data_IF_451113281288
#
_entry.id   IF_451113281288
#
_cell.length_a   1.000
_cell.length_b   1.000
_cell.length_c   1.000
_cell.angle_alpha   90.00
_cell.angle_beta   90.00
_cell.angle_gamma   90.00
#
_symmetry.space_group_name_H-M   'P 1'
#
loop_
_entity.id
_entity.type
_entity.pdbx_description
1 polymer ?
#
# COMPACT_ATOMS: atom_id res chain seq x y z
N UNK A 1 0.96 -11.39 10.43
CA UNK A 1 0.38 -13.00 11.06
C UNK A 1 0.54 -12.73 12.66
N UNK A 2 1.71 -12.34 13.25
CA UNK A 2 1.83 -11.90 14.63
C UNK A 2 0.49 -11.14 14.97
N UNK A 3 0.47 -10.08 14.73
CA UNK A 3 -0.67 -8.57 15.50
C UNK A 3 -1.97 -9.90 15.28
N UNK A 4 -2.69 -10.15 14.26
CA UNK A 4 -3.72 -11.01 14.18
C UNK A 4 -3.99 -12.41 15.24
N UNK A 5 -2.78 -12.70 15.60
CA UNK A 5 -2.60 -13.86 16.60
C UNK A 5 -2.78 -13.59 17.72
N UNK A 6 -2.13 -12.63 18.53
CA UNK A 6 -2.17 -11.72 19.51
C UNK A 6 -4.03 -11.21 19.67
N UNK A 7 -4.30 -10.43 18.75
CA UNK A 7 -5.63 -10.27 18.92
C UNK A 7 -6.54 -11.21 19.20
N UNK A 8 -6.41 -12.29 18.47
CA UNK A 8 -7.13 -13.65 18.41
C UNK A 8 -7.05 -14.36 20.13
N UNK A 9 -5.83 -14.03 20.00
CA UNK A 9 -5.43 -15.01 21.77
C UNK A 9 -6.27 -14.32 22.54
N UNK A 10 -6.23 -12.73 22.59
CA UNK A 10 -6.94 -11.89 23.67
C UNK A 10 -8.31 -12.35 24.17
N UNK A 11 -9.09 -12.36 22.68
CA UNK A 11 -10.32 -12.56 22.90
C UNK A 11 -10.62 -14.22 22.69
N UNK A 12 -9.64 -15.19 23.19
CA UNK A 12 -10.10 -16.85 23.35
C UNK A 12 -10.94 -17.08 21.97
N UNK A 13 -10.29 -16.91 20.57
CA UNK A 13 -10.67 -17.32 19.70
C UNK A 13 -9.44 -17.79 18.44
N UNK A 14 -9.84 -18.79 17.72
CA UNK A 14 -8.98 -18.97 16.33
C UNK A 14 -8.52 -18.04 15.67
N UNK A 15 -7.53 -18.00 15.00
CA UNK A 15 -7.21 -16.52 13.65
C UNK A 15 -7.08 -17.91 12.74
N UNK A 16 -8.27 -17.74 11.70
CA UNK A 16 -8.46 -17.80 10.30
C UNK A 16 -7.86 -16.78 9.53
N UNK A 17 -6.71 -17.15 8.50
CA UNK A 17 -5.86 -16.14 7.71
C UNK A 17 -6.91 -16.31 6.43
N UNK A 18 -7.11 -15.64 5.62
CA UNK A 18 -7.97 -15.41 4.19
C UNK A 18 -7.03 -14.49 3.23
N UNK A 19 -5.97 -14.67 2.50
CA UNK A 19 -5.23 -14.20 1.92
C UNK A 19 -6.36 -13.49 0.29
N UNK A 20 -6.21 -12.28 0.12
CA UNK A 20 -6.68 -11.61 -0.98
C UNK A 20 -5.73 -10.34 -1.53
N UNK A 21 -6.39 -9.88 -2.56
CA UNK A 21 -6.05 -8.74 -3.38
C UNK A 21 -5.95 -7.67 -2.56
N UNK A 22 -5.29 -6.71 -2.39
CA UNK A 22 -5.34 -5.54 -1.39
C UNK A 22 -6.55 -4.76 -1.92
N UNK A 23 -7.08 -4.49 -3.53
CA UNK A 23 -8.10 -3.76 -3.47
C UNK A 23 -9.36 -4.51 -3.22
N UNK A 24 -9.70 -5.22 -3.01
CA UNK A 24 -10.42 -6.18 -2.35
C UNK A 24 -11.03 -6.04 -0.43
N UNK A 25 -9.87 -6.14 0.35
CA UNK A 25 -9.90 -5.79 1.34
C UNK A 25 -10.88 -4.70 2.09
N UNK A 26 -11.19 -3.61 1.82
CA UNK A 26 -12.21 -2.76 2.48
C UNK A 26 -13.76 -3.82 1.96
N UNK A 27 -13.69 -4.31 0.96
CA UNK A 27 -15.12 -4.41 0.53
C UNK A 27 -15.24 -6.07 1.24
N UNK A 28 -14.30 -6.53 1.55
CA UNK A 28 -14.09 -7.58 2.00
C UNK A 28 -14.55 -7.57 3.78
N UNK A 29 -14.25 -6.63 4.37
CA UNK A 29 -14.51 -5.89 5.53
C UNK A 29 -16.10 -5.47 5.60
N UNK A 30 -16.56 -4.88 5.22
CA UNK A 30 -17.55 -4.00 4.51
C UNK A 30 -18.56 -4.92 5.46
N UNK A 31 -18.48 -6.00 3.70
CA UNK A 31 -19.47 -7.20 3.75
C UNK A 31 -19.64 -8.15 4.96
N UNK A 32 -18.76 -7.91 5.64
CA UNK A 32 -18.39 -9.10 6.75
C UNK A 32 -17.91 -10.17 6.63
N UNK A 33 -17.02 -10.50 5.09
CA UNK A 33 -16.45 -12.12 5.00
C UNK A 33 -15.48 -12.19 5.70
N UNK A 34 -14.53 -11.02 5.94
CA UNK A 34 -13.83 -11.14 7.26
C UNK A 34 -13.98 -10.27 7.87
N UNK A 35 -13.25 -10.35 9.32
CA UNK A 35 -13.97 -9.62 10.72
C UNK A 35 -13.30 -8.07 10.66
N UNK A 36 -11.58 -8.80 10.11
CA UNK A 36 -10.51 -7.98 10.16
C UNK A 36 -9.98 -7.42 9.22
N UNK A 37 -8.99 -6.56 8.60
CA UNK A 37 -8.16 -6.83 7.27
C UNK A 37 -6.70 -6.37 8.03
N UNK A 38 -5.70 -6.61 8.00
CA UNK A 38 -4.32 -6.35 8.76
C UNK A 38 -2.97 -6.68 7.67
N UNK A 39 -3.32 -4.99 6.91
CA UNK A 39 -2.69 -5.42 5.75
C UNK A 39 -1.80 -4.48 5.21
N UNK A 40 -1.36 -3.53 6.18
CA UNK A 40 -0.39 -1.98 6.11
C UNK A 40 -1.77 -0.90 5.64
N UNK A 41 -3.05 -1.01 5.89
CA UNK A 41 -3.87 -0.14 5.11
C UNK A 41 -3.86 1.29 5.92
N UNK A 42 -3.32 2.23 4.87
CA UNK A 42 -2.81 3.51 5.33
C UNK A 42 -4.96 3.95 5.56
N UNK A 43 -4.93 4.61 6.76
CA UNK A 43 -6.22 5.54 6.91
C UNK A 43 -6.10 7.01 5.77
N UNK A 44 -7.34 6.76 5.58
CA UNK A 44 -7.91 7.63 4.34
C UNK A 44 -9.61 7.90 4.48
N UNK A 45 -9.82 9.17 4.62
CA UNK A 45 -11.52 9.55 4.44
C UNK A 45 -11.94 8.72 3.58
N UNK A 46 -11.76 8.56 2.45
CA UNK A 46 -12.29 7.66 1.58
C UNK A 46 -12.75 6.02 2.10
N UNK A 47 -11.67 5.56 2.52
CA UNK A 47 -11.55 4.46 3.10
C UNK A 47 -12.32 4.52 5.00
N UNK A 48 -12.82 5.62 5.43
CA UNK A 48 -13.35 5.52 6.98
C UNK A 48 -14.85 5.63 6.22
N UNK A 49 -15.33 5.77 5.05
CA UNK A 49 -16.59 6.44 4.76
C UNK A 49 -16.89 5.05 4.81
N UNK A 50 -16.26 3.59 4.48
CA UNK A 50 -16.82 2.04 4.26
C UNK A 50 -16.43 0.82 5.55
N UNK A 51 -15.35 1.76 6.49
CA UNK A 51 -15.05 0.73 7.52
C UNK A 51 -14.78 1.76 8.52
N UNK A 52 -14.42 1.25 10.04
CA UNK A 52 -13.77 1.93 10.77
C UNK A 52 -12.41 1.05 10.75
N UNK A 53 -11.47 2.16 11.91
CA UNK A 53 -10.04 2.26 12.08
C UNK A 53 -9.60 1.81 13.12
N UNK A 54 -8.96 0.84 13.48
CA UNK A 54 -7.99 0.89 15.25
C UNK A 54 -7.23 1.90 15.25
N UNK A 55 -6.48 2.05 16.47
CA UNK A 55 -5.69 3.06 16.33
C UNK A 55 -4.40 3.00 15.76
N UNK A 56 -3.43 3.80 15.18
CA UNK A 56 -2.30 3.72 14.16
C UNK A 56 -1.16 2.32 15.41
N UNK A 57 -0.84 1.92 14.39
CA UNK A 57 0.24 0.62 15.13
C UNK A 57 1.56 0.71 14.36
N UNK A 58 1.29 1.48 12.60
CA UNK A 58 3.09 1.52 12.21
C UNK A 58 2.52 2.83 11.40
N UNK A 59 3.91 3.50 10.80
CA UNK A 59 4.13 4.79 10.21
C UNK A 59 4.55 4.37 9.13
N UNK A 60 4.41 4.87 8.11
CA UNK A 60 5.06 4.53 6.46
C UNK A 60 5.37 5.66 5.75
N UNK A 61 5.53 5.51 4.42
CA UNK A 61 5.76 6.73 3.40
C UNK A 61 5.63 5.83 2.22
N UNK A 62 5.81 6.67 0.75
CA UNK A 62 5.64 5.94 -0.45
C UNK A 62 7.72 5.98 -0.80
N UNK A 63 7.87 5.34 -1.59
CA UNK A 63 8.98 5.27 -2.59
C UNK A 63 8.82 5.09 -3.87
N UNK A 64 9.83 5.63 -4.99
CA UNK A 64 9.93 5.30 -6.09
C UNK A 64 11.07 4.28 -5.87
N UNK A 65 10.69 3.40 -6.92
CA UNK A 65 11.92 2.15 -7.67
C UNK A 65 12.00 2.50 -9.05
N UNK A 66 13.33 2.65 -9.20
CA UNK A 66 13.92 2.71 -10.29
C UNK A 66 15.45 1.87 -10.44
N UNK A 67 15.41 1.51 -11.73
CA UNK A 67 16.60 1.18 -12.17
C UNK A 67 17.87 1.32 -11.64
N UNK A 68 19.15 0.57 -11.33
CA UNK A 68 19.79 0.91 -10.74
C UNK A 68 20.92 2.54 -10.95
N UNK A 69 21.10 2.08 -11.95
CA UNK A 69 21.63 2.84 -14.02
C UNK A 69 21.12 4.41 -13.68
N UNK A 70 19.64 4.36 -13.10
CA UNK A 70 18.82 5.56 -13.71
C UNK A 70 18.91 6.39 -13.26
N UNK A 71 19.13 7.30 -13.49
CA UNK A 71 19.97 9.48 -13.52
C UNK A 71 18.76 10.27 -13.77
N UNK A 72 17.46 9.67 -14.29
CA UNK A 72 16.56 10.96 -14.58
C UNK A 72 15.40 10.92 -13.83
N UNK A 73 15.10 10.26 -12.80
CA UNK A 73 14.43 10.27 -11.93
C UNK A 73 14.84 10.40 -10.50
N UNK A 74 14.81 11.29 -9.81
CA UNK A 74 15.53 11.93 -8.72
C UNK A 74 14.61 12.33 -7.49
N UNK A 75 13.14 12.28 -8.10
CA UNK A 75 11.83 12.95 -6.71
C UNK A 75 10.82 12.28 -7.68
N UNK A 76 9.88 12.56 -6.91
CA UNK A 76 7.96 12.17 -7.58
C UNK A 76 8.07 13.25 -9.12
N UNK A 77 8.21 14.81 -8.93
CA UNK A 77 7.95 15.50 -9.93
C UNK A 77 8.48 15.29 -10.99
N UNK A 78 9.73 14.51 -11.39
CA UNK A 78 10.37 13.60 -12.36
C UNK A 78 9.41 12.75 -12.98
N UNK A 79 8.71 12.12 -12.51
CA UNK A 79 7.82 11.55 -12.87
C UNK A 79 6.76 11.70 -13.91
N UNK A 80 6.74 12.98 -13.90
CA UNK A 80 5.81 13.71 -15.06
C UNK A 80 6.47 14.05 -16.08
N UNK A 81 8.19 13.84 -16.28
CA UNK A 81 8.60 14.17 -17.49
C UNK A 81 8.52 13.27 -18.23
N UNK A 82 6.96 12.55 -18.74
CA UNK A 82 6.45 11.46 -19.51
C UNK A 82 7.12 10.11 -19.34
N UNK A 83 7.28 9.59 -17.86
CA UNK A 83 7.93 8.67 -17.58
C UNK A 83 6.41 7.72 -17.12
N UNK A 84 6.78 6.38 -17.98
CA UNK A 84 6.00 5.40 -17.37
C UNK A 84 5.83 4.57 -15.96
N UNK A 85 4.75 4.61 -15.47
CA UNK A 85 4.77 4.54 -13.61
C UNK A 85 3.39 3.40 -13.62
N UNK A 86 4.38 2.59 -12.74
CA UNK A 86 3.87 1.39 -12.44
C UNK A 86 3.32 1.30 -10.46
N UNK A 87 1.95 1.39 -10.23
CA UNK A 87 1.45 0.97 -9.06
C UNK A 87 1.03 -0.06 -8.42
N UNK A 88 0.54 -0.68 -7.65
CA UNK A 88 -0.42 -1.47 -7.52
C UNK A 88 -1.49 -0.74 -6.84
N UNK A 89 -2.66 -1.62 -7.69
CA UNK A 89 -3.91 -1.27 -7.80
C UNK A 89 -4.57 -1.42 -6.92
N UNK A 90 -5.26 0.18 -6.30
CA UNK A 90 -6.22 0.33 -4.48
C UNK A 90 -4.68 0.62 -3.58
N UNK A 91 -3.30 0.44 -3.92
CA UNK A 91 -2.60 1.10 -2.81
C UNK A 91 -2.23 2.63 -2.76
N UNK A 92 -2.15 3.26 -1.68
CA UNK A 92 -2.07 4.05 -1.53
C UNK A 92 -0.84 5.09 -3.02
N UNK A 93 0.08 4.49 -2.73
CA UNK A 93 0.74 5.03 -4.54
C UNK A 93 0.10 5.38 -5.57
N UNK A 94 -1.40 4.31 -5.84
CA UNK A 94 -2.13 4.54 -7.06
C UNK A 94 -2.53 5.58 -7.17
N UNK A 95 -3.12 6.25 -5.86
CA UNK A 95 -4.08 7.71 -5.79
C UNK A 95 -3.18 8.76 -6.06
N UNK A 96 -1.81 8.49 -4.95
CA UNK A 96 -1.35 9.47 -5.14
C UNK A 96 -0.55 9.50 -7.05
N UNK A 97 -0.11 8.91 -7.15
CA UNK A 97 0.87 8.94 -8.66
C UNK A 97 -0.99 9.40 -9.92
N UNK A 98 -2.24 9.14 -9.66
CA UNK A 98 -3.30 9.26 -10.27
C UNK A 98 -3.68 11.13 -9.97
N UNK A 99 -3.71 11.19 -8.49
CA UNK A 99 -4.69 12.26 -8.26
C UNK A 99 -4.02 12.98 -7.67
N UNK A 100 -2.77 13.02 -7.18
CA UNK A 100 -1.74 14.41 -6.33
C UNK A 100 -0.98 15.02 -7.66
N UNK A 101 -0.21 13.69 -8.32
CA UNK A 101 0.86 13.94 -9.24
C UNK A 101 0.17 14.00 -10.57
N UNK A 102 -1.26 13.44 -11.31
CA UNK A 102 -2.01 13.71 -11.67
C UNK A 102 -1.00 13.29 -13.05
N UNK A 103 -0.65 12.04 -13.14
CA UNK A 103 0.13 11.22 -14.61
C UNK A 103 -0.96 11.34 -15.07
N UNK A 104 -0.59 11.06 -16.58
CA UNK A 104 -1.95 10.56 -17.59
C UNK A 104 -2.27 8.92 -17.37
N UNK A 105 -3.35 8.70 -17.34
CA UNK A 105 -3.51 7.43 -17.02
C UNK A 105 -2.76 6.31 -18.15
N UNK A 106 -2.97 6.78 -19.25
CA UNK A 106 -2.35 5.96 -20.48
C UNK A 106 -0.39 5.39 -20.02
N UNK A 107 0.25 6.04 -18.82
CA UNK A 107 1.45 5.94 -18.14
C UNK A 107 1.47 5.63 -17.30
N UNK A 108 0.15 4.95 -16.93
CA UNK A 108 0.02 4.62 -15.75
C UNK A 108 -0.08 2.81 -15.85
N UNK A 109 0.57 2.02 -15.21
CA UNK A 109 0.40 0.36 -15.32
C UNK A 109 0.26 0.03 -13.38
N UNK A 110 -0.99 -0.87 -13.62
CA UNK A 110 -1.30 -1.66 -12.46
C UNK A 110 -1.50 -2.75 -12.34
N UNK A 111 -0.74 -3.55 -11.60
CA UNK A 111 -0.91 -5.17 -10.83
C UNK A 111 -1.12 -5.18 -10.00
N UNK A 112 -1.72 -6.14 -9.34
CA UNK A 112 -2.42 -6.29 -8.42
C UNK A 112 -1.09 -6.93 -7.70
N UNK A 113 0.06 -7.24 -7.16
CA UNK A 113 1.25 -7.67 -6.65
C UNK A 113 2.43 -6.75 -6.95
N UNK A 114 2.83 -6.26 -5.94
CA UNK A 114 4.14 -5.36 -5.67
C UNK A 114 5.32 -6.47 -6.43
N UNK A 115 5.97 -7.45 -6.43
CA UNK A 115 6.84 -8.30 -6.95
C UNK A 115 6.41 -7.97 -8.29
N UNK A 116 5.83 -8.22 -8.80
CA UNK A 116 5.27 -8.46 -10.29
C UNK A 116 5.48 -6.78 -11.45
N UNK A 117 4.87 -5.66 -10.51
CA UNK A 117 5.38 -4.07 -11.15
C UNK A 117 6.31 -3.91 -10.89
N UNK A 118 7.48 -4.17 -9.38
CA UNK A 118 8.93 -4.12 -9.35
C UNK A 118 9.33 -4.71 -10.96
N UNK A 119 9.14 -5.97 -11.08
CA UNK A 119 10.18 -6.81 -12.05
C UNK A 119 9.92 -5.96 -13.91
N UNK A 120 8.66 -5.55 -13.85
CA UNK A 120 8.67 -4.74 -14.64
C UNK A 120 9.24 -3.77 -14.68
N UNK A 121 9.94 -2.84 -13.94
CA UNK A 121 10.42 -2.05 -13.99
C UNK A 121 12.30 -2.78 -14.28
N UNK A 122 12.38 -3.97 -13.60
CA UNK A 122 13.90 -4.46 -13.57
C UNK A 122 14.02 -4.69 -15.28
N UNK A 123 13.17 -5.13 -15.75
CA UNK A 123 13.08 -5.81 -16.90
C UNK A 123 12.67 -4.58 -18.51
N UNK A 124 12.62 -3.42 -18.05
CA UNK A 124 12.45 -1.95 -18.30
C UNK A 124 11.22 -1.82 -19.54
N UNK A 125 10.33 -2.45 -19.02
CA UNK A 125 9.24 -2.39 -19.64
C UNK A 125 7.73 -0.90 -18.78
N UNK A 126 8.86 -0.54 -17.68
CA UNK A 126 8.31 0.36 -16.84
C UNK A 126 9.74 1.49 -16.16
N UNK A 127 9.64 2.87 -16.37
CA UNK A 127 10.57 3.63 -15.76
C UNK A 127 11.07 3.80 -14.54
N UNK A 128 9.25 3.76 -14.22
CA UNK A 128 9.27 3.48 -12.18
C UNK A 128 8.13 2.65 -11.49
N UNK A 129 8.06 2.51 -10.45
CA UNK A 129 7.00 2.36 -9.12
C UNK A 129 7.02 2.96 -8.10
N UNK A 130 5.99 3.41 -8.21
CA UNK A 130 5.57 4.33 -6.63
C UNK A 130 4.73 2.93 -6.03
N UNK A 131 5.13 2.91 -4.42
CA UNK A 131 5.05 1.81 -3.54
C UNK A 131 5.13 1.69 -2.48
N UNK A 132 4.62 1.65 -1.09
CA UNK A 132 4.90 1.48 0.20
C UNK A 132 6.56 1.26 0.87
N UNK A 133 6.90 2.23 1.68
CA UNK A 133 8.76 1.97 1.73
C UNK A 133 9.10 0.68 2.07
N UNK A 134 8.80 0.51 3.37
CA UNK A 134 9.32 -1.20 3.65
C UNK A 134 8.57 -2.25 2.54
N UNK A 135 7.49 -2.74 1.49
CA UNK A 135 7.96 -3.56 0.68
C UNK A 135 8.56 -3.07 -0.40
N UNK A 136 8.71 -1.77 -0.77
CA UNK A 136 9.63 -1.34 -2.07
C UNK A 136 11.31 -1.65 -1.84
N UNK A 137 11.52 -1.10 -0.61
CA UNK A 137 13.25 -1.04 -0.54
C UNK A 137 13.45 -2.36 -0.14
N UNK A 138 12.71 -3.46 0.27
CA UNK A 138 12.97 -4.72 0.24
C UNK A 138 12.95 -5.95 -0.97
N UNK A 139 12.39 -5.45 -2.23
CA UNK A 139 12.22 -5.33 -3.03
C UNK A 139 13.13 -4.85 -4.23
N UNK A 140 13.50 -3.35 -3.76
CA UNK A 140 14.53 -3.35 -4.14
C UNK A 140 15.83 -3.78 -4.20
N UNK A 141 16.47 -3.87 -2.45
CA UNK A 141 17.44 -4.33 -2.17
C UNK A 141 17.03 -6.17 -2.80
N UNK A 142 16.56 -6.65 -3.32
CA UNK A 142 16.13 -8.52 -3.82
C UNK A 142 16.73 -8.15 -4.89
N UNK A 143 16.02 -6.87 -5.84
CA UNK A 143 16.04 -7.14 -7.18
C UNK A 143 17.61 -6.51 -7.62
N UNK A 144 18.04 -5.64 -6.95
CA UNK A 144 19.26 -4.84 -7.71
C UNK A 144 18.71 -3.78 -8.15
N UNK A 145 17.77 -2.89 -7.72
CA UNK A 145 16.96 -1.66 -8.00
C UNK A 145 17.33 -0.44 -7.25
N UNK A 146 17.40 0.71 -7.72
CA UNK A 146 17.61 2.11 -6.91
C UNK A 146 16.07 2.13 -6.31
N UNK A 147 15.89 2.93 -5.13
CA UNK A 147 15.04 3.34 -4.30
C UNK A 147 15.57 4.79 -4.33
N UNK A 148 14.11 5.63 -4.49
CA UNK A 148 14.11 7.39 -4.27
C UNK A 148 13.52 7.52 -3.35
N UNK A 149 13.59 8.24 -2.50
CA UNK A 149 12.41 9.12 -1.24
C UNK A 149 12.27 10.54 -1.85
N UNK A 150 11.05 10.97 -1.53
CA UNK A 150 10.60 12.56 -1.71
C UNK A 150 9.77 12.68 -0.79
N UNK A 151 10.24 12.92 0.82
CA UNK A 151 9.65 13.33 2.06
C UNK A 151 8.57 14.40 1.73
N UNK A 152 8.54 15.67 0.46
CA UNK A 152 8.36 16.59 0.31
C UNK A 152 6.59 16.59 -0.97
N UNK A 153 6.84 15.05 -1.07
CA UNK A 153 5.72 15.07 -1.83
C UNK A 153 5.20 13.52 -1.56
N UNK A 154 5.83 12.79 -0.86
CA UNK A 154 5.29 11.46 0.03
C UNK A 154 5.64 11.55 1.96
N UNK A 155 4.04 12.37 1.56
CA UNK A 155 3.86 12.95 3.69
C UNK A 155 4.23 10.88 4.07
N UNK A 156 4.56 11.30 5.74
CA UNK A 156 3.81 9.85 6.12
C UNK A 156 2.55 9.78 6.44
N UNK A 157 2.26 8.24 6.22
CA UNK A 157 1.22 7.91 6.24
C UNK A 157 0.87 6.85 7.67
N UNK A 158 -0.36 6.90 8.41
CA UNK A 158 -0.79 5.78 9.31
C UNK A 158 -1.33 4.56 9.23
N UNK A 159 -0.86 3.71 9.38
CA UNK A 159 -1.17 1.77 8.93
C UNK A 159 -2.28 1.72 10.15
N UNK A 160 -3.40 1.45 10.18
CA UNK A 160 -4.02 0.96 11.08
C UNK A 160 -4.80 -0.82 10.57
N UNK A 161 -5.48 -1.06 11.48
CA UNK A 161 -6.66 -2.65 11.36
C UNK A 161 -7.88 -1.90 10.98
N UNK A 162 -8.32 -2.44 9.31
CA UNK A 162 -9.71 -2.05 9.21
C UNK A 162 -10.55 -3.46 9.29
N UNK A 163 -11.54 -2.79 10.12
CA UNK A 163 -13.09 -3.38 10.96
C UNK A 163 -14.58 -2.96 10.16
N UNK A 164 -15.46 -3.74 10.20
CA UNK A 164 -16.60 -2.88 9.47
C UNK A 164 -17.44 -2.15 10.54
N UNK A 165 -17.62 -1.40 9.68
CA UNK A 165 -18.37 0.46 10.47
C UNK A 165 -19.20 -0.05 11.36
N UNK A 166 -19.20 0.58 12.53
CA UNK A 166 -20.01 -0.31 13.94
C UNK A 166 -19.85 -0.89 14.57
N UNK A 167 -18.56 -1.93 14.27
CA UNK A 167 -18.26 -3.39 15.22
C UNK A 167 -17.31 -2.62 16.04
N UNK A 168 -18.21 -1.89 17.41
CA UNK A 168 -16.92 -0.93 18.19
C UNK A 168 -16.61 -2.21 19.10
N UNK A 169 -17.03 -3.28 19.26
CA UNK A 169 -16.96 -4.35 20.24
C UNK A 169 -15.76 -4.70 19.49
N UNK A 170 -15.16 -5.35 19.03
CA UNK A 170 -14.14 -5.63 18.26
C UNK A 170 -13.24 -4.63 18.27
N UNK A 171 -13.95 -3.49 17.33
CA UNK A 171 -12.29 -2.42 17.78
C UNK A 171 -11.90 -1.95 18.85
N UNK A 172 -12.30 -2.08 20.25
CA UNK A 172 -12.86 -1.96 21.39
C UNK A 172 -11.27 -3.08 22.05
N UNK A 173 -11.93 -4.38 21.39
CA UNK A 173 -10.30 -5.22 21.89
C UNK A 173 -9.22 -5.37 20.88
N UNK A 174 -9.00 -4.88 19.77
CA UNK A 174 -8.02 -4.64 18.98
C UNK A 174 -7.31 -3.56 19.50
N UNK A 175 -7.49 -2.01 19.82
CA UNK A 175 -6.82 -1.16 20.71
C UNK A 175 -6.60 -1.48 22.29
#
# INVERSE_FOLDING_TARGET
ICIGKEIAGSMNKELQVEDMEFDGLIAAVKSGKVDMAVAGITITEERQQSVDFSDTYYTASQVIITKADNTDINSAEDLKNNKTVGVVLGYTGDSIVTEDLAIDDSKITRANRGIDIVQDVKNGKLDAVVIDKATGVALAQKEGLKFVEDPEVFETEEYAIAVKKGNTELLDKIN
#
